data_IF_489399619294
#
_entry.id   IF_489399619294
#
_cell.length_a   1.000
_cell.length_b   1.000
_cell.length_c   1.000
_cell.angle_alpha   90.00
_cell.angle_beta   90.00
_cell.angle_gamma   90.00
#
_symmetry.space_group_name_H-M   'P 1'
#
loop_
_entity.id
_entity.type
_entity.pdbx_description
1 polymer ?
#
# COMPACT_ATOMS: atom_id res chain seq x y z
N UNK A 1 9.56 -11.86 1.02
CA UNK A 1 8.97 -12.42 0.86
C UNK A 1 7.67 -11.61 -0.59
N UNK A 2 8.22 -12.24 -1.87
CA UNK A 2 7.52 -12.14 -2.91
C UNK A 2 6.64 -10.65 -2.99
N UNK A 3 7.12 -9.73 -3.09
CA UNK A 3 6.07 -8.05 -3.36
C UNK A 3 5.55 -8.18 -4.90
N UNK A 4 6.33 -8.95 -5.15
CA UNK A 4 5.74 -9.26 -7.26
C UNK A 4 4.72 -10.15 -7.38
N UNK A 5 3.89 -11.06 -6.35
CA UNK A 5 3.49 -12.04 -6.56
C UNK A 5 2.26 -10.97 -5.67
N UNK A 6 2.35 -10.71 -4.64
CA UNK A 6 1.05 -9.72 -4.26
C UNK A 6 0.50 -8.66 -5.44
N UNK A 7 1.52 -8.20 -5.91
CA UNK A 7 0.92 -7.43 -7.01
C UNK A 7 0.05 -8.01 -8.28
N UNK A 8 0.56 -9.14 -8.39
CA UNK A 8 0.22 -9.56 -9.77
C UNK A 8 -1.31 -10.31 -9.20
N UNK A 9 -1.51 -10.58 -8.07
CA UNK A 9 -3.05 -11.09 -7.70
C UNK A 9 -3.89 -10.27 -7.15
N UNK A 10 -3.45 -8.84 -6.84
CA UNK A 10 -4.57 -7.55 -6.57
C UNK A 10 -5.08 -6.91 -8.17
N UNK A 11 -4.00 -6.81 -9.14
CA UNK A 11 -4.47 -6.31 -10.82
C UNK A 11 -5.37 -7.88 -10.70
N UNK A 12 -5.49 -8.69 -10.60
CA UNK A 12 -6.43 -9.86 -11.13
C UNK A 12 -7.36 -10.03 -10.46
N UNK A 13 -7.92 -9.27 -9.27
CA UNK A 13 -8.58 -9.31 -8.41
C UNK A 13 -9.53 -8.32 -8.60
N UNK A 14 -9.01 -7.20 -9.22
CA UNK A 14 -9.68 -5.70 -9.36
C UNK A 14 -10.10 -5.82 -10.90
N UNK A 15 -9.25 -6.79 -11.54
CA UNK A 15 -9.94 -7.36 -12.97
C UNK A 15 -11.41 -8.18 -12.84
N UNK A 16 -11.34 -8.81 -12.22
CA UNK A 16 -12.57 -9.89 -11.46
C UNK A 16 -13.82 -9.22 -11.03
N UNK A 17 -13.46 -8.02 -10.32
CA UNK A 17 -14.77 -7.37 -9.40
C UNK A 17 -15.36 -6.32 -10.87
N UNK A 18 -14.49 -5.96 -11.77
CA UNK A 18 -14.54 -5.04 -13.34
C UNK A 18 -15.74 -6.31 -13.81
N UNK A 19 -15.13 -6.83 -13.97
CA UNK A 19 -16.06 -8.10 -14.68
C UNK A 19 -17.39 -8.23 -14.14
N UNK A 20 -17.43 -8.65 -12.91
CA UNK A 20 -18.74 -9.11 -12.03
C UNK A 20 -19.38 -7.68 -12.36
N UNK A 21 -19.01 -6.49 -12.44
CA UNK A 21 -20.08 -5.07 -12.56
C UNK A 21 -20.55 -4.78 -13.92
N UNK A 22 -19.46 -5.13 -15.00
CA UNK A 22 -19.52 -4.44 -16.28
C UNK A 22 -20.48 -5.48 -17.17
N UNK A 23 -20.51 -6.83 -16.84
CA UNK A 23 -21.63 -8.09 -17.22
C UNK A 23 -22.22 -7.94 -16.43
N UNK A 24 -23.57 -8.00 -16.94
CA UNK A 24 -24.91 -8.13 -15.69
C UNK A 24 -25.13 -9.45 -15.36
N UNK A 25 -24.06 -10.34 -14.63
CA UNK A 25 -24.17 -11.63 -14.86
C UNK A 25 -24.71 -12.14 -13.48
N UNK A 26 -24.68 -11.08 -12.43
CA UNK A 26 -25.20 -11.13 -10.60
C UNK A 26 -26.40 -10.20 -10.84
N UNK A 27 -27.68 -10.43 -10.47
CA UNK A 27 -28.34 -9.88 -10.24
C UNK A 27 -28.20 -8.65 -9.03
N UNK A 28 -27.26 -8.05 -9.02
CA UNK A 28 -26.51 -6.98 -8.05
C UNK A 28 -27.67 -5.80 -7.43
N UNK A 29 -27.83 -5.80 -6.24
CA UNK A 29 -28.10 -4.70 -5.49
C UNK A 29 -27.53 -3.74 -5.76
N UNK A 30 -27.72 -2.20 -5.46
CA UNK A 30 -26.98 -1.01 -5.81
C UNK A 30 -26.03 -1.41 -4.77
N UNK A 31 -26.27 -1.52 -3.74
CA UNK A 31 -25.68 -1.68 -2.37
C UNK A 31 -24.29 -2.47 -2.37
N UNK A 32 -24.80 -3.82 -3.09
CA UNK A 32 -23.28 -3.97 -3.82
C UNK A 32 -22.76 -4.26 -4.63
N UNK A 33 -22.79 -3.33 -5.28
CA UNK A 33 -22.09 -1.95 -6.32
C UNK A 33 -21.46 -1.54 -6.20
N UNK A 34 -21.79 -0.73 -4.77
CA UNK A 34 -21.49 0.22 -4.33
C UNK A 34 -20.05 -0.61 -3.03
N UNK A 35 -20.29 -1.61 -2.73
CA UNK A 35 -19.19 -2.42 -1.75
C UNK A 35 -18.15 -2.86 -2.80
N UNK A 36 -18.46 -3.42 -4.00
CA UNK A 36 -17.40 -3.90 -5.02
C UNK A 36 -16.58 -2.78 -5.34
N UNK A 37 -16.73 -1.29 -5.98
CA UNK A 37 -16.52 -0.13 -6.07
C UNK A 37 -15.40 0.17 -4.81
N UNK A 38 -16.13 0.35 -3.69
CA UNK A 38 -15.60 0.48 -2.75
C UNK A 38 -13.80 -0.57 -2.48
N UNK A 39 -14.17 -1.83 -2.73
CA UNK A 39 -13.34 -2.79 -2.48
C UNK A 39 -12.29 -2.56 -3.68
N UNK A 40 -12.91 -2.33 -4.94
CA UNK A 40 -11.87 -2.06 -6.00
C UNK A 40 -10.75 -0.63 -5.79
N UNK A 41 -11.60 0.60 -5.08
CA UNK A 41 -10.60 1.39 -4.72
C UNK A 41 -9.77 0.97 -3.76
N UNK A 42 -10.20 0.10 -2.70
CA UNK A 42 -9.42 0.17 -1.46
C UNK A 42 -7.85 -0.68 -1.98
N UNK A 43 -8.00 -1.75 -3.30
CA UNK A 43 -6.95 -2.33 -3.74
C UNK A 43 -6.42 -1.90 -4.58
N UNK A 44 -6.84 -0.44 -5.22
CA UNK A 44 -5.66 0.27 -5.87
C UNK A 44 -5.24 1.37 -4.66
N UNK A 45 -5.49 1.60 -4.09
CA UNK A 45 -4.67 2.08 -2.93
C UNK A 45 -3.75 1.29 -2.14
N UNK A 46 -3.98 -0.12 -2.14
CA UNK A 46 -2.65 -1.13 -1.35
C UNK A 46 -1.63 -0.93 -2.98
N UNK A 47 -2.46 -1.17 -3.42
CA UNK A 47 -1.16 -0.85 -4.69
C UNK A 47 0.26 0.02 -4.70
N UNK A 48 -0.32 1.36 -4.49
CA UNK A 48 0.29 2.47 -4.17
C UNK A 48 0.96 2.78 -3.04
N UNK A 49 0.45 1.66 -2.26
CA UNK A 49 1.63 1.84 -0.73
C UNK A 49 3.23 0.97 -1.08
N UNK A 50 3.84 2.34 -1.39
CA UNK A 50 5.55 2.00 -1.30
C UNK A 50 5.96 1.08 -0.37
N UNK A 51 6.46 0.09 -0.15
CA UNK A 51 7.03 -0.73 0.95
C UNK A 51 8.40 0.54 1.62
N UNK A 52 7.82 0.49 2.67
CA UNK A 52 8.63 1.53 3.85
C UNK A 52 10.39 1.18 3.96
N UNK A 53 11.29 1.63 3.49
CA UNK A 53 12.36 1.28 3.13
C UNK A 53 13.08 1.20 5.45
N UNK A 54 12.64 0.77 6.19
CA UNK A 54 12.50 0.62 7.24
C UNK A 54 14.58 0.60 7.25
N UNK A 55 15.26 0.04 6.27
CA UNK A 55 17.01 0.57 6.34
C UNK A 55 17.12 1.98 6.41
N UNK A 56 16.57 2.57 5.34
CA UNK A 56 17.03 4.20 5.14
C UNK A 56 16.33 5.07 6.49
N UNK A 57 15.22 4.52 6.96
CA UNK A 57 14.81 5.02 8.33
C UNK A 57 15.52 5.35 9.49
N UNK A 58 16.11 3.91 9.23
CA UNK A 58 16.76 3.69 10.53
C UNK A 58 18.48 4.41 10.60
N UNK A 59 19.02 4.10 9.15
CA UNK A 59 20.09 4.83 8.78
C UNK A 59 19.91 6.63 9.15
N UNK A 60 19.26 6.93 8.83
CA UNK A 60 18.35 8.44 8.97
C UNK A 60 18.53 8.97 10.70
N UNK A 61 17.97 8.07 11.14
CA UNK A 61 17.80 7.91 12.35
C UNK A 61 18.93 8.07 13.60
N UNK A 62 19.98 7.03 13.07
CA UNK A 62 21.69 7.04 13.35
C UNK A 62 22.17 7.97 13.15
N UNK A 63 21.69 8.64 12.01
CA UNK A 63 22.99 9.89 11.54
C UNK A 63 22.95 10.92 12.40
N UNK A 64 21.30 11.47 12.62
CA UNK A 64 20.46 12.45 12.97
C UNK A 64 21.01 12.12 15.07
N UNK A 65 20.80 10.97 15.23
CA UNK A 65 21.76 10.57 16.72
C UNK A 65 23.15 10.82 16.57
N UNK A 66 23.76 10.73 15.92
CA UNK A 66 25.20 11.11 15.97
C UNK A 66 25.81 12.03 15.90
N UNK A 67 25.10 12.86 15.30
CA UNK A 67 25.18 14.17 15.31
C UNK A 67 24.62 15.03 16.33
N UNK A 68 23.77 14.74 16.88
CA UNK A 68 23.09 15.10 18.50
C UNK A 68 24.38 15.00 19.58
N UNK A 69 25.08 13.49 19.83
CA UNK A 69 25.77 13.58 20.64
C UNK A 69 27.18 13.98 20.33
N UNK A 70 27.38 14.65 19.11
CA UNK A 70 28.83 14.99 18.97
C UNK A 70 29.05 16.13 18.62
N UNK A 71 27.39 16.48 19.03
CA UNK A 71 27.38 18.39 19.12
C UNK A 71 27.26 18.42 20.66
N UNK A 72 27.01 17.68 21.30
CA UNK A 72 26.97 17.63 23.10
C UNK A 72 28.42 17.39 23.13
N UNK A 73 29.26 16.63 22.72
CA UNK A 73 30.82 16.73 23.30
C UNK A 73 31.01 17.86 23.12
N UNK A 74 30.86 18.65 22.06
CA UNK A 74 31.74 19.89 21.78
C UNK A 74 30.83 21.56 22.86
N UNK A 75 30.00 20.97 23.01
CA UNK A 75 29.37 21.99 24.01
C UNK A 75 30.16 22.11 25.26
N UNK A 76 30.61 21.05 25.81
CA UNK A 76 31.43 21.05 27.06
C UNK A 76 33.20 21.34 27.15
#
# INVERSE_FOLDING_TARGET
MNTKIIKQDIDSLIRGISTILSKNRCSLTDEERVLLQDCMKQLELQKQQVPIDWTSILNSVSVIARFFISFKDLLF
#
